data_IF_559860891564
#
_entry.id   IF_559860891564
#
_cell.length_a   1.000
_cell.length_b   1.000
_cell.length_c   1.000
_cell.angle_alpha   90.00
_cell.angle_beta   90.00
_cell.angle_gamma   90.00
#
_symmetry.space_group_name_H-M   'P 1'
#
loop_
_entity.id
_entity.type
_entity.pdbx_description
1 polymer ?
#
# COMPACT_ATOMS: atom_id res chain seq x y z
N UNK A 1 6.91 11.73 -1.89
CA UNK A 1 8.14 11.71 -1.72
C UNK A 1 9.28 11.28 -2.57
N UNK A 2 9.98 12.28 -2.95
CA UNK A 2 10.63 11.48 -4.39
C UNK A 2 11.56 10.19 -4.52
N UNK A 3 11.56 9.69 -5.51
CA UNK A 3 12.52 8.11 -4.88
C UNK A 3 14.05 8.63 -5.72
N UNK A 4 14.90 8.11 -4.54
CA UNK A 4 16.15 8.37 -4.54
C UNK A 4 17.06 7.35 -5.72
N UNK A 5 17.55 8.10 -6.81
CA UNK A 5 18.13 7.67 -7.85
C UNK A 5 19.30 6.89 -7.45
N UNK A 6 20.13 7.40 -7.25
CA UNK A 6 21.63 7.36 -6.50
C UNK A 6 21.23 6.09 -5.38
N UNK A 7 20.50 6.15 -4.85
CA UNK A 7 20.42 5.01 -3.70
C UNK A 7 20.32 4.13 -5.00
N UNK A 8 19.56 3.90 -5.54
CA UNK A 8 18.46 2.34 -6.21
C UNK A 8 20.17 1.92 -7.38
N UNK A 9 21.20 3.18 -7.87
CA UNK A 9 22.43 2.61 -8.37
C UNK A 9 23.22 1.90 -7.45
N UNK A 10 23.16 2.51 -5.80
CA UNK A 10 24.18 1.87 -4.85
C UNK A 10 23.35 0.62 -5.07
N UNK A 11 22.09 0.32 -4.48
CA UNK A 11 21.87 -1.18 -4.33
C UNK A 11 22.43 -1.84 -5.64
N UNK A 12 22.04 -1.47 -6.66
CA UNK A 12 22.96 -2.76 -8.02
C UNK A 12 24.06 -2.39 -8.09
N UNK A 13 24.86 -1.80 -7.30
CA UNK A 13 26.36 -1.70 -7.29
C UNK A 13 26.84 -2.96 -6.56
N UNK A 14 26.17 -2.90 -5.20
CA UNK A 14 26.35 -3.83 -3.67
C UNK A 14 25.99 -5.22 -4.22
N UNK A 15 24.79 -5.45 -5.10
CA UNK A 15 24.39 -6.55 -5.66
C UNK A 15 25.26 -7.25 -6.73
N UNK A 16 26.14 -6.57 -7.26
CA UNK A 16 27.05 -6.60 -8.74
C UNK A 16 28.51 -7.43 -7.92
N UNK A 17 28.76 -6.41 -7.01
CA UNK A 17 29.66 -6.83 -6.03
C UNK A 17 29.90 -8.26 -5.13
N UNK A 18 28.69 -7.93 -5.17
CA UNK A 18 28.48 -9.84 -4.30
C UNK A 18 28.34 -10.86 -5.30
N UNK A 19 27.54 -10.54 -6.53
CA UNK A 19 27.52 -11.24 -7.23
C UNK A 19 28.64 -11.87 -7.76
N UNK A 20 29.30 -10.80 -8.04
CA UNK A 20 30.82 -11.81 -8.84
C UNK A 20 31.72 -12.33 -7.65
N UNK A 21 31.43 -11.78 -6.45
CA UNK A 21 32.36 -12.99 -5.12
C UNK A 21 31.72 -14.24 -5.15
N UNK A 22 30.21 -14.17 -5.33
CA UNK A 22 29.68 -15.65 -4.98
C UNK A 22 29.41 -16.49 -6.37
N UNK A 23 30.21 -16.29 -7.53
CA UNK A 23 30.19 -17.05 -8.33
C UNK A 23 28.97 -17.33 -9.18
N UNK A 24 27.88 -16.37 -8.43
CA UNK A 24 26.56 -17.07 -9.39
C UNK A 24 26.25 -16.03 -10.53
N UNK A 25 26.01 -16.53 -11.75
CA UNK A 25 25.27 -15.21 -13.11
C UNK A 25 24.15 -15.07 -12.97
N UNK A 26 23.40 -13.83 -13.14
CA UNK A 26 22.37 -13.28 -13.23
C UNK A 26 20.97 -13.71 -13.31
N UNK A 27 21.24 -14.98 -13.81
CA UNK A 27 20.04 -15.97 -14.22
C UNK A 27 19.99 -16.91 -13.50
N UNK A 28 20.82 -17.14 -12.48
CA UNK A 28 20.15 -18.10 -11.57
C UNK A 28 20.14 -17.43 -10.25
N UNK A 29 20.67 -16.42 -9.69
CA UNK A 29 20.15 -15.33 -8.54
C UNK A 29 18.54 -15.05 -9.69
N UNK A 30 18.51 -14.37 -10.74
CA UNK A 30 16.89 -13.79 -11.12
C UNK A 30 16.19 -15.41 -10.91
N UNK A 31 16.65 -16.60 -10.64
CA UNK A 31 15.82 -17.85 -10.60
C UNK A 31 15.47 -18.19 -8.96
N UNK A 32 16.43 -17.87 -8.50
CA UNK A 32 16.54 -18.13 -6.89
C UNK A 32 15.33 -16.74 -5.95
N UNK A 33 15.53 -15.67 -6.73
CA UNK A 33 14.44 -14.11 -6.40
C UNK A 33 13.03 -14.37 -6.82
N UNK A 34 12.97 -15.59 -7.80
CA UNK A 34 11.61 -15.55 -8.80
C UNK A 34 11.10 -14.22 -9.52
N UNK A 35 12.30 -13.58 -9.74
CA UNK A 35 12.06 -12.66 -11.02
C UNK A 35 12.82 -13.12 -12.09
N UNK A 36 12.28 -12.06 -13.43
CA UNK A 36 13.17 -12.54 -14.58
C UNK A 36 14.52 -11.77 -14.72
N UNK A 37 15.31 -12.18 -15.77
CA UNK A 37 16.53 -11.83 -16.32
C UNK A 37 16.81 -10.53 -16.55
N UNK A 38 15.64 -10.13 -17.18
CA UNK A 38 15.70 -8.75 -17.57
C UNK A 38 15.58 -7.80 -16.22
N UNK A 39 14.66 -8.30 -15.41
CA UNK A 39 14.09 -7.28 -14.28
C UNK A 39 15.34 -7.38 -13.21
N UNK A 40 16.09 -8.72 -13.50
CA UNK A 40 17.70 -8.43 -12.72
C UNK A 40 18.31 -7.77 -13.09
N UNK A 41 18.59 -7.88 -14.45
CA UNK A 41 19.65 -6.21 -15.03
C UNK A 41 19.28 -5.02 -14.84
N UNK A 42 17.95 -4.85 -14.82
CA UNK A 42 17.53 -3.47 -14.27
C UNK A 42 17.89 -3.26 -12.81
N UNK A 43 17.17 -4.00 -12.05
CA UNK A 43 17.85 -3.81 -10.73
C UNK A 43 19.09 -3.47 -10.86
N UNK A 44 19.92 -4.65 -10.89
CA UNK A 44 21.74 -4.84 -11.02
C UNK A 44 22.12 -2.99 -11.72
N UNK A 45 21.33 -2.35 -12.22
CA UNK A 45 21.81 -1.08 -13.24
C UNK A 45 21.28 0.04 -12.15
N UNK A 46 20.73 -0.29 -11.23
CA UNK A 46 19.77 0.84 -10.70
C UNK A 46 18.87 1.09 -11.29
N UNK A 47 18.61 0.99 -12.64
CA UNK A 47 17.42 1.57 -13.39
C UNK A 47 15.86 0.76 -12.76
N UNK A 48 15.88 0.30 -11.94
CA UNK A 48 14.46 0.13 -11.09
C UNK A 48 14.87 0.07 -9.61
N UNK A 49 14.06 0.33 -8.91
CA UNK A 49 13.91 0.33 -7.68
C UNK A 49 13.80 -0.91 -7.37
N UNK A 50 14.54 -1.31 -5.89
CA UNK A 50 14.38 -2.72 -5.44
C UNK A 50 13.15 -3.10 -4.76
N UNK A 51 12.13 -3.86 -4.79
CA UNK A 51 11.10 -4.01 -3.95
C UNK A 51 11.39 -4.63 -2.36
N UNK A 52 11.05 -4.43 -1.58
CA UNK A 52 11.01 -4.61 -0.07
C UNK A 52 11.31 -5.72 -0.33
N UNK A 53 10.04 -6.88 -0.65
CA UNK A 53 9.88 -8.18 -0.57
C UNK A 53 10.93 -8.94 -1.41
N UNK A 54 11.97 -8.24 -1.78
CA UNK A 54 13.24 -8.81 -2.47
C UNK A 54 14.55 -8.83 -1.59
N UNK A 55 14.46 -8.14 -0.40
CA UNK A 55 15.74 -7.60 0.57
C UNK A 55 15.87 -9.14 0.72
N UNK A 56 14.97 -9.73 1.83
CA UNK A 56 15.60 -11.62 2.33
C UNK A 56 16.23 -12.86 1.61
N UNK A 57 15.54 -12.43 0.36
CA UNK A 57 16.24 -13.36 -0.65
C UNK A 57 16.96 -13.18 -1.37
N UNK A 58 17.76 -11.85 -1.78
CA UNK A 58 18.80 -11.22 -2.07
C UNK A 58 20.31 -11.85 -1.11
N UNK A 59 19.23 -10.94 0.08
CA UNK A 59 20.69 -10.84 1.62
C UNK A 59 20.98 -12.71 1.41
N UNK A 60 20.03 -13.49 1.57
CA UNK A 60 20.24 -15.05 1.68
C UNK A 60 20.75 -15.93 0.55
N UNK A 61 20.57 -15.35 -0.91
CA UNK A 61 21.36 -15.77 -2.01
C UNK A 61 22.67 -15.58 -2.17
N UNK A 62 23.22 -14.41 -1.73
CA UNK A 62 24.06 -13.32 -2.29
C UNK A 62 25.08 -13.07 -0.68
N UNK A 63 24.86 -13.68 0.66
CA UNK A 63 25.14 -13.95 2.04
C UNK A 63 25.84 -12.24 2.01
N UNK A 64 24.89 -11.63 2.12
CA UNK A 64 25.41 -9.88 2.49
C UNK A 64 24.79 -9.51 3.77
N UNK A 65 25.41 -8.83 4.18
CA UNK A 65 25.18 -8.41 5.79
C UNK A 65 24.13 -7.76 4.98
N UNK A 66 22.86 -7.95 6.37
CA UNK A 66 21.67 -7.48 6.09
C UNK A 66 21.71 -6.13 6.75
N UNK A 67 22.03 -5.62 7.55
CA UNK A 67 22.39 -4.25 8.49
C UNK A 67 22.50 -3.53 7.36
N UNK A 68 23.47 -3.27 6.56
CA UNK A 68 24.05 -2.01 5.43
C UNK A 68 23.30 -2.34 4.62
N UNK A 69 22.89 -3.27 3.78
CA UNK A 69 21.96 -3.35 2.58
C UNK A 69 20.58 -3.17 3.00
N UNK A 70 19.95 -3.71 4.18
CA UNK A 70 18.30 -3.30 4.11
C UNK A 70 18.55 -1.48 4.66
N UNK A 71 19.44 -1.11 4.86
CA UNK A 71 19.92 0.38 4.87
C UNK A 71 19.72 1.36 3.81
N UNK A 72 20.49 1.19 2.70
CA UNK A 72 20.82 1.46 1.39
C UNK A 72 19.42 1.12 0.27
N UNK A 73 18.69 -0.07 0.70
CA UNK A 73 17.54 -0.48 -0.15
C UNK A 73 16.51 0.64 0.81
N UNK A 74 16.47 0.88 1.88
CA UNK A 74 15.44 2.29 2.67
C UNK A 74 15.67 3.33 2.27
N UNK A 75 16.97 3.92 1.68
CA UNK A 75 17.16 5.14 1.36
C UNK A 75 16.86 5.65 -0.56
N UNK A 76 15.92 3.94 -0.65
CA UNK A 76 15.90 4.40 -2.17
C UNK A 76 14.26 4.93 -2.02
N UNK A 77 13.60 4.95 -0.94
CA UNK A 77 12.13 5.76 -0.59
C UNK A 77 12.10 6.38 0.41
N UNK A 78 13.46 6.53 1.06
CA UNK A 78 13.73 7.93 2.29
C UNK A 78 14.91 8.81 2.58
N UNK A 79 14.60 9.64 2.67
CA UNK A 79 16.22 10.70 3.17
C UNK A 79 16.92 9.39 3.94
N UNK A 80 18.04 9.79 3.81
CA UNK A 80 19.00 9.08 4.76
C UNK A 80 18.99 9.51 6.50
N UNK A 81 18.68 10.74 5.96
CA UNK A 81 18.35 10.79 7.59
C UNK A 81 17.25 10.42 8.51
N UNK A 82 15.70 10.06 7.73
CA UNK A 82 15.32 9.24 8.03
C UNK A 82 15.17 7.88 7.97
N UNK A 83 15.95 6.91 7.29
CA UNK A 83 16.48 5.79 7.05
C UNK A 83 17.04 5.41 8.52
N UNK A 84 18.74 6.49 9.23
CA UNK A 84 19.18 6.65 10.79
C UNK A 84 18.39 6.35 11.48
N UNK A 85 17.12 7.45 11.55
CA UNK A 85 16.22 7.65 12.72
C UNK A 85 15.88 6.37 12.71
N UNK A 86 15.36 5.49 11.91
CA UNK A 86 14.51 4.06 11.98
C UNK A 86 15.30 3.96 12.30
N UNK A 87 16.51 3.43 11.90
CA UNK A 87 17.30 2.15 12.44
C UNK A 87 17.43 2.34 13.68
N UNK A 88 18.00 3.47 14.40
CA UNK A 88 18.12 4.06 15.80
C UNK A 88 16.91 3.46 16.66
N UNK A 89 15.85 4.10 16.23
CA UNK A 89 14.49 4.08 17.20
C UNK A 89 14.75 2.43 17.16
N UNK A 90 14.78 1.76 16.27
CA UNK A 90 14.73 0.34 16.23
C UNK A 90 16.00 -0.73 17.20
N UNK A 91 16.84 0.29 16.71
CA UNK A 91 18.22 -0.55 17.70
C UNK A 91 18.04 0.11 19.29
N UNK A 92 17.87 0.78 19.72
CA UNK A 92 17.54 1.40 20.98
C UNK A 92 16.47 0.54 21.84
N UNK A 93 15.37 0.29 20.64
CA UNK A 93 14.34 -0.55 21.36
C UNK A 93 14.40 -1.97 21.63
N UNK A 94 15.56 -2.70 20.51
CA UNK A 94 15.69 -3.54 21.38
C UNK A 94 16.74 -4.10 22.08
N UNK A 95 17.90 -2.70 22.13
CA UNK A 95 18.66 -2.81 23.65
C UNK A 95 17.87 -2.89 24.81
N UNK A 96 16.48 -1.88 24.78
CA UNK A 96 16.39 -1.65 26.17
C UNK A 96 15.48 -2.93 26.44
N UNK A 97 14.99 -4.05 25.33
CA UNK A 97 14.61 -5.27 25.89
C UNK A 97 15.77 -5.94 26.10
N UNK A 98 16.92 -6.37 25.92
CA UNK A 98 17.84 -7.16 26.04
C UNK A 98 17.94 -7.04 27.51
N UNK A 99 18.33 -5.39 27.51
CA UNK A 99 19.01 -5.34 29.39
C UNK A 99 17.21 -5.17 30.32
N UNK A 100 16.49 -5.33 29.76
CA UNK A 100 15.21 -6.15 31.27
C UNK A 100 15.00 -7.53 30.87
N UNK A 101 15.86 -8.59 30.85
CA UNK A 101 15.86 -9.54 30.71
C UNK A 101 16.93 -10.48 31.71
N UNK A 102 17.26 -9.84 32.47
CA UNK A 102 18.36 -10.13 33.87
C UNK A 102 17.38 -10.06 34.69
N UNK A 103 16.62 -11.03 34.68
CA UNK A 103 16.65 -11.80 36.64
C UNK A 103 15.07 -12.07 36.88
N UNK A 104 14.59 -13.70 36.44
CA UNK A 104 13.84 -14.35 36.89
C UNK A 104 13.64 -15.25 36.52
N UNK A 105 14.26 -16.73 37.36
CA UNK A 105 14.32 -18.07 36.73
C UNK A 105 12.72 -18.68 37.34
N UNK A 106 12.07 -18.38 37.09
CA UNK A 106 11.21 -19.28 37.41
C UNK A 106 9.24 -19.56 36.53
N UNK A 107 9.72 -19.71 35.70
CA UNK A 107 8.36 -20.56 35.37
C UNK A 107 8.68 -21.60 33.95
N UNK A 108 8.94 -22.58 33.96
CA UNK A 108 9.01 -23.25 33.14
C UNK A 108 7.45 -24.46 33.58
N UNK A 109 6.32 -24.15 32.84
CA UNK A 109 5.15 -24.81 32.98
C UNK A 109 4.61 -24.75 31.78
N UNK A 110 3.71 -25.75 31.12
CA UNK A 110 2.52 -25.46 30.52
C UNK A 110 2.80 -25.30 28.98
N UNK A 111 3.64 -26.17 28.07
CA UNK A 111 3.52 -27.21 27.13
C UNK A 111 2.23 -27.92 27.39
N UNK A 112 1.10 -27.98 26.37
CA UNK A 112 0.42 -28.95 26.28
C UNK A 112 -1.11 -28.43 26.11
N UNK A 113 -1.74 -28.37 25.33
CA UNK A 113 -3.69 -28.41 25.59
C UNK A 113 -3.99 -26.96 25.25
N UNK A 114 -4.29 -27.03 23.30
CA UNK A 114 -5.32 -26.88 23.26
C UNK A 114 -5.25 -26.83 21.45
N UNK A 115 -5.20 -28.05 20.74
CA UNK A 115 -5.41 -28.14 19.35
C UNK A 115 -7.41 -28.69 19.73
N UNK A 116 -7.76 -27.52 18.33
CA UNK A 116 -9.53 -27.62 17.92
C UNK A 116 -10.28 -26.60 18.18
N UNK A 117 -10.27 -25.66 17.18
CA UNK A 117 -11.22 -25.67 16.72
C UNK A 117 -11.56 -25.34 15.61
N UNK A 118 -11.29 -25.91 14.34
CA UNK A 118 -12.00 -25.78 13.12
C UNK A 118 -13.74 -24.86 13.41
N UNK A 119 -13.65 -23.26 12.51
CA UNK A 119 -14.85 -22.94 12.67
C UNK A 119 -14.81 -22.83 11.09
N UNK A 120 -15.34 -23.99 10.34
CA UNK A 120 -16.21 -23.57 8.72
C UNK A 120 -16.70 -22.30 8.59
N UNK A 121 -15.94 -21.32 7.65
CA UNK A 121 -17.12 -20.41 6.97
C UNK A 121 -17.25 -20.36 5.60
N UNK A 122 -18.44 -21.13 5.43
CA UNK A 122 -18.86 -20.71 3.59
C UNK A 122 -18.90 -19.74 3.45
N UNK A 123 -18.87 -19.06 2.21
CA UNK A 123 -19.05 -18.42 1.63
C UNK A 123 -20.77 -17.67 1.03
N UNK A 124 -21.35 -17.51 1.82
CA UNK A 124 -22.72 -17.00 1.07
C UNK A 124 -22.21 -15.49 0.25
N UNK A 125 -22.79 -15.86 -0.87
CA UNK A 125 -23.19 -14.86 -1.90
C UNK A 125 -24.16 -13.73 -1.71
N UNK A 126 -23.71 -12.47 -1.64
CA UNK A 126 -24.82 -11.66 -1.71
C UNK A 126 -23.91 -10.66 -2.68
N UNK A 127 -24.88 -11.18 -4.15
CA UNK A 127 -25.59 -10.28 -5.27
C UNK A 127 -25.77 -8.55 -5.38
N UNK A 128 -24.87 -8.07 -6.28
CA UNK A 128 -24.76 -6.79 -5.89
C UNK A 128 -25.32 -6.24 -8.02
N UNK A 129 -26.12 -6.81 -8.35
CA UNK A 129 -26.61 -6.10 -9.19
C UNK A 129 -27.76 -5.60 -9.17
N UNK A 130 -27.47 -3.94 -10.11
CA UNK A 130 -29.29 -3.33 -10.38
C UNK A 130 -29.52 -2.23 -9.17
N UNK A 131 -29.05 -1.34 -9.58
CA UNK A 131 -29.82 -0.11 -9.65
C UNK A 131 -29.77 1.03 -10.75
N UNK A 132 -30.49 0.90 -11.78
CA UNK A 132 -30.83 2.48 -12.98
C UNK A 132 -31.60 3.00 -12.54
N UNK A 133 -31.50 4.20 -12.34
CA UNK A 133 -32.49 5.23 -11.89
C UNK A 133 -31.89 6.33 -12.46
N UNK A 134 -33.03 7.42 -12.69
CA UNK A 134 -32.71 8.47 -13.83
C UNK A 134 -32.14 9.67 -12.69
N UNK A 135 -31.48 10.80 -13.80
CA UNK A 135 -31.06 12.10 -12.84
C UNK A 135 -32.78 13.48 -12.16
N UNK A 136 -31.93 13.54 -11.07
CA UNK A 136 -32.44 14.81 -10.78
C UNK A 136 -31.33 15.73 -10.07
N UNK A 137 -31.03 16.75 -10.27
CA UNK A 137 -29.46 17.34 -9.33
C UNK A 137 -30.60 17.78 -7.94
N UNK A 138 -30.12 16.93 -6.63
CA UNK A 138 -29.61 17.99 -5.48
C UNK A 138 -28.46 17.57 -5.05
N UNK A 139 -27.77 18.49 -4.88
CA UNK A 139 -26.11 18.34 -4.78
C UNK A 139 -26.03 17.88 -3.45
N UNK A 140 -26.50 16.66 -3.05
CA UNK A 140 -26.21 15.63 -1.66
C UNK A 140 -25.01 15.41 -2.35
N UNK A 141 -23.88 14.85 -1.50
CA UNK A 141 -22.31 13.96 -1.55
C UNK A 141 -23.56 12.04 -2.46
N UNK A 142 -22.68 11.98 -3.81
CA UNK A 142 -23.32 10.72 -4.23
C UNK A 142 -23.45 9.48 -3.51
N UNK A 143 -24.47 8.75 -3.49
CA UNK A 143 -24.18 7.49 -2.69
C UNK A 143 -23.77 6.98 -2.88
N UNK A 144 -22.87 6.67 -3.55
CA UNK A 144 -21.36 6.06 -4.10
C UNK A 144 -19.84 6.97 -3.19
N UNK A 145 -20.13 7.84 -3.16
CA UNK A 145 -19.12 8.54 -1.95
C UNK A 145 -19.30 8.18 -0.83
N UNK A 146 -20.62 8.06 -0.30
CA UNK A 146 -20.99 7.67 1.45
C UNK A 146 -20.59 6.52 1.43
N UNK A 147 -20.82 5.31 0.32
CA UNK A 147 -20.68 3.88 0.54
C UNK A 147 -18.81 3.51 0.43
N UNK A 148 -18.51 4.61 -0.29
CA UNK A 148 -16.87 4.51 -0.64
C UNK A 148 -16.08 4.80 0.56
N UNK A 149 -16.34 6.08 1.44
CA UNK A 149 -16.20 6.19 2.88
C UNK A 149 -16.59 5.24 4.27
N UNK A 150 -17.61 4.36 4.17
CA UNK A 150 -18.40 3.59 4.78
C UNK A 150 -17.67 2.52 4.95
N UNK A 151 -16.80 2.11 3.47
CA UNK A 151 -15.84 0.62 2.79
C UNK A 151 -14.69 1.60 3.94
N UNK A 152 -14.04 2.49 3.55
CA UNK A 152 -12.86 2.69 4.13
C UNK A 152 -12.82 2.58 5.55
N UNK A 153 -13.78 3.36 6.27
CA UNK A 153 -14.08 3.11 7.62
C UNK A 153 -14.18 1.75 7.90
N UNK A 154 -14.45 0.83 7.13
CA UNK A 154 -15.06 -0.47 7.82
C UNK A 154 -13.92 -1.58 7.84
N UNK A 155 -13.13 -0.93 6.65
CA UNK A 155 -11.66 -2.15 6.15
C UNK A 155 -10.62 -1.25 6.91
N UNK A 156 -10.10 -0.01 7.65
CA UNK A 156 -9.42 0.44 8.57
C UNK A 156 -9.40 -0.03 10.14
N UNK A 157 -10.99 -0.40 10.66
CA UNK A 157 -11.32 -0.57 11.71
C UNK A 157 -11.22 -2.12 11.54
N UNK A 158 -10.77 -3.05 10.90
CA UNK A 158 -10.83 -4.45 10.88
C UNK A 158 -9.09 -4.42 10.69
N UNK A 159 -8.23 -3.86 10.18
CA UNK A 159 -6.96 -3.98 10.07
C UNK A 159 -6.26 -3.23 11.32
N UNK A 160 -7.16 -2.48 11.93
CA UNK A 160 -6.69 -2.24 13.64
C UNK A 160 -7.21 -3.44 14.23
N UNK A 161 -8.48 -3.34 14.52
CA UNK A 161 -8.64 -4.52 15.36
C UNK A 161 -7.96 -6.23 15.17
N UNK A 162 -7.51 -6.36 13.79
CA UNK A 162 -6.59 -7.56 13.52
C UNK A 162 -5.15 -7.39 14.29
N UNK A 163 -4.80 -6.46 14.44
CA UNK A 163 -3.27 -6.11 15.26
C UNK A 163 -3.65 -5.57 16.76
N UNK A 164 -4.32 -6.02 17.50
CA UNK A 164 -5.10 -5.95 18.88
C UNK A 164 -5.21 -4.71 19.41
N UNK A 165 -5.57 -3.38 18.04
CA UNK A 165 -5.78 -1.90 18.18
C UNK A 165 -7.32 -1.81 18.47
N UNK A 166 -7.71 -1.98 19.73
CA UNK A 166 -9.51 -1.15 19.82
C UNK A 166 -8.89 0.35 19.64
N UNK A 167 -9.75 0.91 18.88
CA UNK A 167 -9.98 2.64 18.68
C UNK A 167 -11.27 2.95 18.53
N UNK A 168 -11.92 3.98 19.36
CA UNK A 168 -13.22 4.60 19.48
C UNK A 168 -13.66 5.40 17.56
N UNK A 169 -14.87 5.54 17.63
CA UNK A 169 -15.77 5.18 16.51
C UNK A 169 -15.04 7.28 16.36
N UNK A 170 -14.83 7.99 17.26
CA UNK A 170 -14.06 9.20 16.80
C UNK A 170 -12.78 9.33 16.85
N UNK A 171 -12.15 8.52 17.70
CA UNK A 171 -10.70 8.64 16.93
C UNK A 171 -10.13 7.73 15.63
N UNK A 172 -11.27 6.67 15.28
CA UNK A 172 -10.88 5.78 14.01
C UNK A 172 -11.36 6.74 12.87
N UNK A 173 -12.24 8.13 12.78
CA UNK A 173 -12.97 8.91 12.01
C UNK A 173 -11.83 9.77 11.77
N UNK A 174 -10.86 10.01 12.83
CA UNK A 174 -9.60 10.88 12.69
C UNK A 174 -8.36 10.65 12.62
N UNK A 175 -8.47 9.42 12.85
CA UNK A 175 -6.97 8.75 12.16
C UNK A 175 -7.00 8.29 10.50
N UNK A 176 -8.09 7.41 10.43
CA UNK A 176 -8.59 7.38 8.69
C UNK A 176 -8.40 8.69 8.11
N UNK A 177 -9.08 9.85 8.44
CA UNK A 177 -8.76 10.77 7.97
C UNK A 177 -7.28 11.75 7.65
N UNK A 178 -6.76 11.81 8.57
CA UNK A 178 -5.43 11.75 8.99
C UNK A 178 -4.78 10.95 7.55
N UNK A 179 -4.79 9.88 7.44
CA UNK A 179 -4.21 9.11 6.95
C UNK A 179 -4.66 9.59 5.43
N UNK A 180 -5.59 9.52 5.10
CA UNK A 180 -6.17 9.60 3.67
C UNK A 180 -5.86 11.31 3.04
N UNK A 181 -5.54 12.32 3.87
CA UNK A 181 -5.04 13.63 3.46
C UNK A 181 -3.94 13.66 3.33
N UNK A 182 -2.61 12.91 4.14
CA UNK A 182 -1.03 12.34 4.09
C UNK A 182 -1.24 11.52 2.83
N UNK A 183 -1.71 10.60 2.50
CA UNK A 183 -1.60 9.13 0.97
C UNK A 183 -2.21 11.03 0.24
N UNK A 184 -3.50 11.55 -0.19
CA UNK A 184 -3.43 12.78 -1.20
C UNK A 184 -2.54 13.73 -0.73
N UNK A 185 -1.58 14.03 -0.26
CA UNK A 185 -0.79 15.35 -0.22
C UNK A 185 0.68 14.92 -0.62
N UNK A 186 0.71 13.09 -0.77
CA UNK A 186 2.29 12.47 -1.43
C UNK A 186 1.75 12.35 -2.79
N UNK A 187 0.52 12.70 -3.46
CA UNK A 187 0.20 12.76 -4.81
C UNK A 187 -0.37 11.21 -5.40
N UNK A 188 -0.91 10.60 -4.18
CA UNK A 188 -1.79 8.95 -4.61
C UNK A 188 -2.92 9.62 -3.94
N UNK A 189 -3.92 8.61 -4.68
CA UNK A 189 -4.87 8.25 -4.99
C UNK A 189 -5.70 7.14 -4.43
N UNK A 190 -6.71 7.06 -3.89
CA UNK A 190 -7.48 5.90 -3.34
C UNK A 190 -8.63 5.80 -4.20
N UNK A 191 -8.76 4.60 -4.79
CA UNK A 191 -9.79 4.61 -5.54
C UNK A 191 -10.13 2.98 -5.65
N UNK A 192 -11.23 2.72 -5.67
CA UNK A 192 -11.95 1.68 -5.76
C UNK A 192 -11.49 0.24 -6.74
N UNK A 193 -10.87 -0.68 -6.12
CA UNK A 193 -10.34 -1.73 -6.98
C UNK A 193 -11.47 -2.09 -8.34
N UNK A 194 -12.47 -2.20 -8.14
CA UNK A 194 -13.76 -2.40 -9.43
C UNK A 194 -14.08 -0.80 -9.32
N UNK A 195 -14.13 -1.13 -11.18
CA UNK A 195 -14.55 0.97 -11.48
C UNK A 195 -15.67 1.12 -11.18
N UNK A 196 -16.27 2.21 -10.99
CA UNK A 196 -17.67 2.32 -10.75
C UNK A 196 -18.22 2.79 -12.02
N UNK A 197 -19.82 2.80 -12.28
CA UNK A 197 -20.18 3.47 -13.23
C UNK A 197 -19.63 4.73 -14.23
N UNK A 198 -19.22 5.53 -12.93
CA UNK A 198 -19.44 6.77 -13.46
C UNK A 198 -17.76 6.93 -13.80
N UNK A 199 -16.43 6.06 -13.52
CA UNK A 199 -15.59 5.85 -13.68
C UNK A 199 -15.60 5.23 -15.18
N UNK A 200 -16.42 4.52 -15.52
CA UNK A 200 -16.25 3.66 -16.64
C UNK A 200 -17.16 4.85 -17.81
N UNK A 201 -18.16 5.31 -17.39
CA UNK A 201 -18.67 6.99 -18.43
C UNK A 201 -17.13 7.68 -18.13
N UNK A 202 -17.02 8.39 -17.47
CA UNK A 202 -15.63 9.29 -17.38
C UNK A 202 -14.65 8.56 -18.39
N UNK A 203 -14.26 7.30 -18.09
CA UNK A 203 -13.64 6.93 -19.52
C UNK A 203 -13.90 6.54 -20.97
N UNK A 204 -15.06 6.55 -21.05
CA UNK A 204 -15.89 6.55 -22.50
C UNK A 204 -15.83 7.94 -23.00
N UNK A 205 -16.01 8.65 -22.30
CA UNK A 205 -16.29 10.31 -22.35
C UNK A 205 -14.49 10.79 -22.50
N UNK A 206 -13.67 10.14 -21.81
CA UNK A 206 -12.39 10.79 -21.82
C UNK A 206 -12.02 10.55 -23.18
N UNK A 207 -11.98 9.38 -23.81
CA UNK A 207 -11.67 8.33 -25.16
C UNK A 207 -12.43 9.21 -25.93
N UNK A 208 -14.18 9.57 -25.97
CA UNK A 208 -14.69 10.12 -27.00
C UNK A 208 -14.59 11.97 -27.34
N UNK A 209 -13.99 12.57 -26.34
CA UNK A 209 -14.14 13.61 -26.20
C UNK A 209 -12.59 13.90 -26.98
N UNK A 210 -11.55 13.28 -26.69
CA UNK A 210 -10.20 13.07 -27.56
C UNK A 210 -10.65 12.23 -28.92
N UNK A 211 -11.35 12.23 -29.41
CA UNK A 211 -11.68 11.54 -30.99
C UNK A 211 -11.57 12.37 -31.87
N UNK A 212 -11.18 14.24 -31.22
CA UNK A 212 -11.02 15.12 -32.46
C UNK A 212 -9.66 14.19 -33.49
N UNK A 213 -8.66 13.66 -32.80
CA UNK A 213 -7.79 13.00 -33.26
C UNK A 213 -7.95 11.36 -33.65
N UNK A 214 -8.47 11.03 -34.43
CA UNK A 214 -9.00 9.81 -35.13
C UNK A 214 -8.27 8.51 -33.57
N UNK A 215 -8.88 8.27 -32.98
CA UNK A 215 -8.82 6.91 -31.99
C UNK A 215 -7.57 6.27 -32.18
N UNK A 216 -8.01 5.48 -33.92
CA UNK A 216 -6.78 4.60 -34.74
C UNK A 216 -5.50 5.36 -34.24
N UNK A 217 -5.00 6.66 -34.25
CA UNK A 217 -3.71 7.44 -35.04
C UNK A 217 -2.80 7.51 -33.42
N UNK A 218 -3.98 7.55 -32.57
CA UNK A 218 -2.93 7.39 -30.60
C UNK A 218 -2.53 6.55 -30.31
N UNK A 219 -0.97 6.34 -30.00
CA UNK A 219 -0.45 5.35 -29.38
C UNK A 219 -1.26 4.58 -28.34
N UNK A 220 -1.50 3.19 -28.20
CA UNK A 220 -1.52 2.72 -27.09
C UNK A 220 -1.63 2.93 -25.62
N UNK A 221 -0.27 3.67 -24.86
CA UNK A 221 0.37 4.27 -24.15
C UNK A 221 -0.39 5.47 -23.81
N UNK A 222 -0.84 6.02 -24.52
CA UNK A 222 -1.39 7.85 -24.02
C UNK A 222 -3.00 7.34 -24.00
N UNK A 223 -3.84 6.54 -24.83
CA UNK A 223 -5.22 6.17 -24.85
C UNK A 223 -5.34 5.54 -23.23
N UNK A 224 -4.30 4.45 -22.72
CA UNK A 224 -4.15 3.92 -21.20
C UNK A 224 -4.08 5.36 -20.51
N UNK A 225 -3.02 5.94 -20.55
CA UNK A 225 -3.08 7.40 -19.75
C UNK A 225 -4.46 8.03 -19.42
N UNK A 226 -5.08 8.75 -20.81
CA UNK A 226 -6.26 9.16 -20.97
C UNK A 226 -7.01 8.38 -19.79
N UNK A 227 -7.53 6.77 -19.86
CA UNK A 227 -8.50 6.47 -19.27
C UNK A 227 -7.87 6.33 -17.56
N UNK A 228 -6.85 6.47 -17.53
CA UNK A 228 -6.07 6.32 -15.62
C UNK A 228 -6.95 7.61 -15.45
N UNK A 229 -6.45 8.65 -16.04
CA UNK A 229 -6.64 9.72 -15.54
C UNK A 229 -7.96 10.15 -15.35
N UNK A 230 -8.92 9.70 -16.49
CA UNK A 230 -9.92 9.98 -16.51
C UNK A 230 -11.20 9.25 -15.15
N UNK A 231 -10.64 8.14 -15.12
CA UNK A 231 -10.66 7.10 -14.00
C UNK A 231 -10.64 7.59 -12.49
N UNK A 232 -9.70 8.16 -12.37
CA UNK A 232 -9.05 8.69 -11.24
C UNK A 232 -9.65 9.97 -10.65
N UNK A 233 -10.13 11.07 -11.69
CA UNK A 233 -10.97 12.29 -11.37
C UNK A 233 -12.06 12.04 -11.34
N UNK A 234 -12.64 11.07 -11.79
CA UNK A 234 -14.54 10.27 -11.30
C UNK A 234 -14.34 9.72 -10.20
N UNK A 235 -13.01 9.02 -9.70
CA UNK A 235 -13.34 8.09 -8.81
C UNK A 235 -14.12 9.03 -7.61
N UNK A 236 -14.51 7.89 -6.41
CA UNK A 236 -15.48 8.72 -5.57
C UNK A 236 -14.42 9.28 -4.50
N UNK A 237 -15.42 10.36 -3.68
CA UNK A 237 -14.71 11.18 -3.23
C UNK A 237 -14.86 10.97 -1.84
N UNK A 238 -13.77 10.33 -0.97
CA UNK A 238 -14.25 10.17 0.62
C UNK A 238 -14.58 11.18 1.17
N UNK A 239 -14.20 12.62 0.78
CA UNK A 239 -14.37 13.71 1.51
C UNK A 239 -15.85 14.14 2.12
N UNK A 240 -16.66 13.78 0.81
CA UNK A 240 -17.86 14.11 0.90
C UNK A 240 -18.92 13.26 2.03
N UNK A 241 -18.39 12.05 2.11
CA UNK A 241 -18.65 10.73 3.06
C UNK A 241 -18.58 11.49 4.28
N UNK A 242 -17.11 11.85 4.85
CA UNK A 242 -16.54 12.37 6.11
C UNK A 242 -17.24 13.65 6.67
N UNK A 243 -17.78 14.54 6.06
CA UNK A 243 -18.29 15.59 6.07
C UNK A 243 -19.81 15.40 6.20
N UNK A 244 -20.34 14.64 5.48
CA UNK A 244 -22.03 13.87 6.25
C UNK A 244 -21.81 13.11 7.65
N UNK A 245 -20.55 12.41 8.04
CA UNK A 245 -20.44 12.13 9.21
C UNK A 245 -20.14 13.07 10.33
N UNK A 246 -19.37 14.41 9.64
CA UNK A 246 -19.15 15.58 10.20
C UNK A 246 -20.61 16.16 11.02
N UNK A 247 -21.66 16.37 9.79
CA UNK A 247 -22.68 16.90 10.26
C UNK A 247 -23.56 16.16 11.30
N UNK A 248 -23.59 15.05 11.26
CA UNK A 248 -24.64 13.76 11.58
C UNK A 248 -24.08 14.08 13.18
N UNK A 249 -22.68 14.09 13.43
CA UNK A 249 -22.10 14.53 14.80
C UNK A 249 -22.32 15.75 15.80
N UNK A 250 -22.73 17.03 14.62
CA UNK A 250 -22.68 18.05 15.17
C UNK A 250 -24.01 18.31 15.43
N UNK A 251 -25.10 17.99 14.81
CA UNK A 251 -26.67 17.23 14.99
C UNK A 251 -26.94 16.55 16.38
N UNK A 252 -26.39 15.77 16.61
CA UNK A 252 -26.39 15.04 17.90
C UNK A 252 -25.81 16.14 19.24
N UNK A 253 -26.99 16.67 20.00
CA UNK A 253 -26.11 17.43 21.09
C UNK A 253 -25.98 16.24 21.88
N UNK A 254 -24.87 16.27 22.95
CA UNK A 254 -24.53 15.04 23.54
C UNK A 254 -25.45 14.86 24.77
N UNK A 255 -25.98 14.08 24.72
CA UNK A 255 -26.41 13.40 26.54
C UNK A 255 -24.80 13.15 27.57
#
# INVERSE_FOLDING_TARGET
MERNQYAATRVGQIIFEHLSESGLTYTELAGRIGVNGTKMKNLCAGRHYLPLELIEPIVEALEIEPENFTGVVLCQYGSECAVQYIAKVFGDARSARNTSSEGDPRDQSNKDALQESCIDLEPEAQNLNHIQGDAESKSGASQVDIDFWRILKRGFRTGLSDRGIAVGEKDLILALRFMLEEIETSGLHVVPWKPTSQQHQAIKEALEEKKRMSIRWVRTRTKQRWRYKAAVEAAPNWRHGYELDKKVEEEEPGE
#
